data_IF_124188900989
#
_entry.id   IF_124188900989
#
_cell.length_a   1.000
_cell.length_b   1.000
_cell.length_c   1.000
_cell.angle_alpha   90.00
_cell.angle_beta   90.00
_cell.angle_gamma   90.00
#
_symmetry.space_group_name_H-M   'P 1'
#
loop_
_entity.id
_entity.type
_entity.pdbx_description
1 polymer ?
#
# COMPACT_ATOMS: atom_id res chain seq x y z
N UNK A 1 4.76 -6.69 -8.70
CA UNK A 1 5.93 -6.41 -7.47
C UNK A 1 5.40 -5.30 -6.97
N UNK A 2 5.57 -5.15 -5.47
CA UNK A 2 4.63 -3.85 -4.64
C UNK A 2 5.62 -2.30 -5.10
N UNK A 3 6.67 -2.14 -5.19
CA UNK A 3 7.83 -1.46 -5.21
C UNK A 3 6.82 -0.65 -6.37
N UNK A 4 7.34 -1.49 -7.75
CA UNK A 4 7.24 -1.12 -9.39
C UNK A 4 5.77 -0.67 -9.76
N UNK A 5 5.33 0.44 -9.81
CA UNK A 5 3.56 0.30 -9.88
C UNK A 5 3.59 1.59 -10.77
N UNK A 6 2.97 1.34 -11.83
CA UNK A 6 2.81 2.82 -13.11
C UNK A 6 1.90 3.49 -12.60
N UNK A 7 1.94 4.91 -12.76
CA UNK A 7 1.30 5.75 -11.83
C UNK A 7 1.93 6.31 -10.35
N UNK A 8 2.62 5.38 -10.34
CA UNK A 8 3.25 5.39 -8.87
C UNK A 8 5.12 5.88 -8.86
N UNK A 9 5.55 5.22 -9.68
CA UNK A 9 6.77 5.28 -10.19
C UNK A 9 7.32 5.43 -11.75
N UNK A 10 8.50 6.05 -11.76
CA UNK A 10 8.83 6.54 -12.88
C UNK A 10 9.21 5.32 -13.72
N UNK A 11 8.46 5.16 -14.75
CA UNK A 11 8.30 3.34 -15.81
C UNK A 11 10.20 3.86 -16.61
N UNK A 12 10.75 4.77 -16.92
CA UNK A 12 11.45 4.70 -17.72
C UNK A 12 13.32 4.83 -16.65
N UNK A 13 14.30 4.80 -17.30
CA UNK A 13 15.52 4.08 -16.80
C UNK A 13 15.89 5.59 -15.78
N UNK A 14 16.69 5.27 -15.06
CA UNK A 14 17.42 6.15 -13.48
C UNK A 14 17.80 7.66 -14.35
N UNK A 15 18.47 7.50 -15.37
CA UNK A 15 18.99 8.86 -16.53
C UNK A 15 17.77 9.79 -16.86
N UNK A 16 16.72 8.99 -16.55
CA UNK A 16 15.68 10.12 -17.65
C UNK A 16 15.03 10.41 -16.27
N UNK A 17 14.45 9.99 -15.06
CA UNK A 17 14.25 10.58 -13.97
C UNK A 17 14.57 11.63 -13.45
N UNK A 18 16.02 11.79 -13.94
CA UNK A 18 16.95 13.38 -13.37
C UNK A 18 16.51 13.88 -14.03
N UNK A 19 16.39 13.65 -15.19
CA UNK A 19 15.82 14.99 -16.77
C UNK A 19 14.19 15.74 -16.59
N UNK A 20 13.97 14.57 -16.77
CA UNK A 20 12.07 14.49 -17.36
C UNK A 20 11.25 13.57 -16.38
N UNK A 21 11.08 14.22 -15.05
CA UNK A 21 10.21 13.29 -14.07
C UNK A 21 8.61 13.03 -14.33
N UNK A 22 8.08 12.05 -14.38
CA UNK A 22 7.11 11.81 -14.48
C UNK A 22 6.16 12.33 -12.87
N UNK A 23 5.21 13.11 -12.63
CA UNK A 23 4.55 13.27 -11.87
C UNK A 23 3.72 11.92 -11.15
N UNK A 24 3.20 11.30 -10.34
CA UNK A 24 2.85 10.31 -10.04
C UNK A 24 1.41 11.05 -9.93
N UNK A 25 0.49 9.77 -9.83
CA UNK A 25 -1.01 10.50 -10.41
C UNK A 25 -1.55 10.16 -8.76
N UNK A 26 -2.01 11.18 -8.45
CA UNK A 26 -2.56 11.26 -6.91
C UNK A 26 -3.92 10.30 -6.30
N UNK A 27 -4.35 10.14 -7.85
CA UNK A 27 -5.67 8.56 -7.31
C UNK A 27 -5.14 7.73 -6.88
N UNK A 28 -3.92 6.86 -7.91
CA UNK A 28 -3.03 5.49 -7.95
C UNK A 28 -2.72 6.06 -6.54
N UNK A 29 -2.13 6.72 -5.84
CA UNK A 29 -1.31 6.66 -4.79
C UNK A 29 -1.99 6.88 -3.54
N UNK A 30 -3.61 7.33 -3.74
CA UNK A 30 -3.91 7.34 -2.50
C UNK A 30 -4.92 5.67 -2.50
N UNK A 31 -5.77 5.59 -3.11
CA UNK A 31 -5.78 3.85 -3.37
C UNK A 31 -4.62 2.93 -2.85
N UNK A 32 -3.41 2.95 -3.63
CA UNK A 32 -2.49 2.15 -3.22
C UNK A 32 -2.17 2.52 -1.41
N UNK A 33 -2.33 3.32 -0.82
CA UNK A 33 -1.90 4.14 0.70
C UNK A 33 -3.04 3.20 1.00
N UNK A 34 -4.05 3.56 1.03
CA UNK A 34 -5.34 3.44 1.54
C UNK A 34 -5.34 1.55 2.00
N UNK A 35 -4.89 0.80 0.14
CA UNK A 35 -4.64 -0.67 0.40
C UNK A 35 -3.65 -1.41 1.78
N UNK A 36 -2.41 -0.61 1.61
CA UNK A 36 -1.39 -0.77 2.59
C UNK A 36 -2.25 -0.37 4.08
N UNK A 37 -2.37 0.44 4.86
CA UNK A 37 -3.25 0.87 5.60
C UNK A 37 -4.06 -0.08 6.06
N UNK A 38 -4.86 -0.65 5.73
CA UNK A 38 -5.63 -1.69 5.36
C UNK A 38 -5.20 -3.18 5.81
N UNK A 39 -3.94 -3.23 4.79
CA UNK A 39 -2.86 -4.69 4.90
C UNK A 39 -2.20 -4.78 5.93
N UNK A 40 -1.85 -3.55 5.88
CA UNK A 40 -0.08 -4.00 7.20
C UNK A 40 -0.20 -3.45 7.88
N UNK A 41 -1.48 -2.26 8.41
CA UNK A 41 -1.27 -1.41 9.61
C UNK A 41 -1.62 -2.10 10.92
N UNK A 42 -1.40 -2.46 12.23
CA UNK A 42 -1.73 -3.10 13.21
C UNK A 42 -2.15 -1.57 13.66
N UNK A 43 -3.73 -2.02 13.97
CA UNK A 43 -4.54 -0.54 15.07
C UNK A 43 -3.75 -0.66 16.19
N UNK A 44 -2.26 0.39 16.34
CA UNK A 44 -1.89 0.74 17.76
C UNK A 44 -0.81 1.49 17.55
N UNK A 45 -0.44 2.55 18.47
CA UNK A 45 0.74 3.50 18.58
C UNK A 45 1.82 3.22 19.80
N UNK A 46 2.48 3.54 19.03
CA UNK A 46 3.76 2.94 20.10
C UNK A 46 3.91 4.24 21.23
N UNK A 47 3.78 5.95 20.57
CA UNK A 47 3.95 6.57 21.34
C UNK A 47 2.72 6.83 21.93
N UNK A 48 0.96 6.71 22.11
CA UNK A 48 0.32 7.30 22.96
C UNK A 48 0.12 6.82 24.37
N UNK A 49 1.72 6.39 24.77
CA UNK A 49 1.60 5.79 26.85
C UNK A 49 1.12 4.44 26.90
N UNK A 50 -0.17 4.37 26.07
CA UNK A 50 -1.50 3.39 26.24
C UNK A 50 -0.47 1.77 25.55
N UNK A 51 -0.52 1.01 26.68
CA UNK A 51 0.19 -0.31 25.86
C UNK A 51 -0.27 -1.24 24.79
N UNK A 52 0.14 -1.42 23.27
CA UNK A 52 -0.45 -2.09 22.59
C UNK A 52 -0.78 -3.14 23.54
N UNK A 53 -2.45 -2.98 23.90
CA UNK A 53 -3.69 -4.45 24.25
C UNK A 53 -3.24 -5.47 23.24
N UNK A 54 -2.63 -6.46 23.30
CA UNK A 54 -2.69 -7.38 22.34
C UNK A 54 -3.59 -8.67 23.32
N UNK A 55 -4.12 -8.32 23.38
CA UNK A 55 -4.70 -9.38 24.90
C UNK A 55 -6.00 -10.21 24.44
N UNK A 56 -5.78 -11.63 24.41
CA UNK A 56 -6.07 -12.99 23.64
C UNK A 56 -7.40 -12.80 23.12
N UNK A 57 -7.99 -11.74 23.10
CA UNK A 57 -9.63 -11.43 22.90
C UNK A 57 -9.02 -10.32 21.31
N UNK A 58 -8.37 -10.57 21.15
CA UNK A 58 -8.26 -9.53 19.89
C UNK A 58 -9.42 -9.71 18.44
N UNK A 59 -9.96 -10.18 18.53
CA UNK A 59 -11.09 -10.26 17.44
C UNK A 59 -10.50 -8.61 16.86
N UNK A 60 -10.84 -8.01 17.75
CA UNK A 60 -11.98 -6.74 17.02
C UNK A 60 -11.42 -5.30 16.63
N UNK A 61 -9.73 -5.68 17.26
CA UNK A 61 -8.36 -4.67 16.52
C UNK A 61 -8.03 -4.96 15.34
N UNK A 62 -7.78 -6.41 15.30
CA UNK A 62 -7.46 -6.84 13.85
C UNK A 62 -8.52 -6.96 12.69
N UNK A 63 -9.88 -7.26 13.09
CA UNK A 63 -11.00 -7.63 12.77
C UNK A 63 -11.43 -6.80 11.68
N UNK A 64 -11.79 -5.53 11.76
CA UNK A 64 -12.01 -4.95 10.61
C UNK A 64 -11.45 -5.32 9.15
N UNK A 65 -11.85 -6.12 9.10
CA UNK A 65 -11.26 -6.60 7.22
C UNK A 65 -12.61 -6.43 6.79
N UNK A 66 -13.10 -5.89 5.54
CA UNK A 66 -14.05 -6.22 4.71
C UNK A 66 -13.73 -7.18 4.01
N UNK A 67 -14.32 -8.11 3.35
CA UNK A 67 -14.15 -9.32 1.95
C UNK A 67 -13.29 -8.75 1.33
N UNK A 68 -12.29 -9.44 0.35
CA UNK A 68 -11.33 -8.98 -0.45
C UNK A 68 -12.07 -8.92 -1.77
N UNK A 69 -13.59 -8.93 -1.82
CA UNK A 69 -14.16 -8.84 -2.93
C UNK A 69 -14.87 -7.27 -3.04
N UNK A 70 -14.16 -6.89 -1.99
CA UNK A 70 -14.34 -5.16 -2.26
C UNK A 70 -12.59 -4.56 -2.81
N UNK A 71 -12.15 -5.23 -2.64
CA UNK A 71 -10.79 -4.99 -3.07
C UNK A 71 -10.32 -5.61 -4.40
N UNK A 72 -10.63 -4.74 -5.76
CA UNK A 72 -10.04 -5.19 -6.69
C UNK A 72 -8.79 -5.34 -6.58
N UNK A 73 -8.24 -6.33 -7.01
CA UNK A 73 -6.46 -6.64 -7.21
C UNK A 73 -6.08 -5.69 -8.13
N UNK A 74 -5.18 -5.07 -7.55
CA UNK A 74 -4.36 -3.95 -8.90
C UNK A 74 -4.12 -5.55 -9.86
N UNK A 75 -4.70 -4.95 -10.84
CA UNK A 75 -4.14 -6.21 -12.48
C UNK A 75 -2.78 -5.60 -12.14
N UNK A 76 -1.60 -6.00 -11.38
CA UNK A 76 -0.30 -6.15 -11.90
C UNK A 76 -0.20 -6.57 -13.38
N UNK A 77 -0.34 -6.26 -14.07
CA UNK A 77 0.50 -7.02 -15.85
C UNK A 77 1.65 -6.88 -15.25
N UNK A 78 2.03 -8.25 -14.93
CA UNK A 78 3.46 -8.51 -14.40
C UNK A 78 4.00 -8.65 -15.86
N UNK A 79 5.02 -8.15 -16.38
CA UNK A 79 5.48 -7.61 -17.77
C UNK A 79 6.81 -9.20 -17.57
N UNK A 80 6.75 -9.91 -18.21
CA UNK A 80 7.62 -11.41 -17.95
C UNK A 80 8.83 -10.11 -18.89
N UNK A 81 10.06 -10.23 -17.85
CA UNK A 81 11.06 -9.86 -18.48
C UNK A 81 11.90 -10.97 -19.80
N UNK A 82 11.79 -10.42 -20.49
CA UNK A 82 12.17 -10.93 -21.87
C UNK A 82 13.47 -10.15 -22.16
#
# INVERSE_FOLDING_TARGET
>A
CIYDLEGLTHQGRLDSFWREPVKPSQDVFNRYKDYLIHLTQVNGSFYSGEPVVLSGDAPQLLSRRPPPEALHEPVLETREAA
#
